data_IF_225378383094
#
_entry.id   IF_225378383094
#
_cell.length_a   1.000
_cell.length_b   1.000
_cell.length_c   1.000
_cell.angle_alpha   90.00
_cell.angle_beta   90.00
_cell.angle_gamma   90.00
#
_symmetry.space_group_name_H-M   'P 1'
#
loop_
_entity.id
_entity.type
_entity.pdbx_description
1 polymer ?
#
# COMPACT_ATOMS: atom_id res chain seq x y z
N UNK A 1 -7.12 -0.85 11.80
CA UNK A 1 -7.04 -0.38 10.46
C UNK A 1 -8.55 0.77 10.00
N UNK A 2 -7.86 2.26 9.92
CA UNK A 2 -8.55 3.50 9.88
C UNK A 2 -8.46 3.43 8.05
N UNK A 3 -9.80 3.90 7.33
CA UNK A 3 -9.72 4.37 6.50
C UNK A 3 -9.63 5.63 6.35
N UNK A 4 -8.47 6.03 5.40
CA UNK A 4 -7.21 7.73 5.73
C UNK A 4 -7.65 8.13 4.13
N UNK A 5 -7.47 7.25 3.46
CA UNK A 5 -7.97 7.98 1.88
C UNK A 5 -8.58 6.87 0.78
N UNK A 6 -9.00 7.65 -0.20
CA UNK A 6 -9.58 6.66 -1.49
C UNK A 6 -9.17 7.61 -2.74
N UNK A 7 -8.98 6.61 -3.61
CA UNK A 7 -8.25 7.22 -5.16
C UNK A 7 -8.81 6.54 -5.88
N UNK A 8 -9.74 7.22 -6.68
CA UNK A 8 -10.14 6.47 -7.76
C UNK A 8 -9.08 6.55 -9.25
N UNK A 9 -9.21 5.62 -9.86
CA UNK A 9 -8.72 5.69 -11.61
C UNK A 9 -9.59 5.21 -11.90
N UNK A 10 -8.99 5.49 -13.53
CA UNK A 10 -9.55 5.18 -14.59
C UNK A 10 -8.35 4.08 -15.02
N UNK A 11 -7.54 3.47 -14.43
CA UNK A 11 -7.27 1.72 -15.02
C UNK A 11 -7.97 0.61 -14.10
N UNK A 12 -7.89 -0.49 -15.06
CA UNK A 12 -8.24 -1.65 -14.01
C UNK A 12 -7.17 -2.35 -13.53
N UNK A 13 -6.59 -2.70 -12.31
CA UNK A 13 -5.49 -3.29 -11.94
C UNK A 13 -6.10 -4.77 -12.19
N UNK A 14 -5.58 -5.48 -12.98
CA UNK A 14 -5.48 -6.85 -12.61
C UNK A 14 -4.33 -7.92 -11.98
N UNK A 15 -3.38 -7.37 -11.25
CA UNK A 15 -1.87 -7.93 -10.59
C UNK A 15 -1.43 -6.80 -9.62
N UNK A 16 -1.00 -7.69 -8.59
CA UNK A 16 -0.66 -6.55 -7.16
C UNK A 16 0.82 -5.75 -8.06
N UNK A 17 1.35 -6.49 -9.15
CA UNK A 17 2.85 -5.83 -9.87
C UNK A 17 2.43 -4.63 -10.28
N UNK A 18 0.96 -4.93 -11.34
CA UNK A 18 0.89 -3.63 -11.61
C UNK A 18 0.51 -2.18 -10.98
N UNK A 19 -0.20 -2.44 -9.95
CA UNK A 19 -0.60 -1.43 -8.62
C UNK A 19 0.34 -0.98 -8.08
N UNK A 20 1.32 -1.66 -7.69
CA UNK A 20 2.76 -1.04 -7.27
C UNK A 20 3.64 -0.46 -8.40
N UNK A 21 4.12 -0.72 -9.40
CA UNK A 21 4.33 0.21 -10.46
C UNK A 21 3.42 1.67 -10.75
N UNK A 22 2.13 1.20 -10.75
CA UNK A 22 1.32 2.88 -10.75
C UNK A 22 1.55 3.62 -9.25
N UNK A 23 1.41 2.99 -7.93
CA UNK A 23 1.61 3.67 -7.22
C UNK A 23 3.04 4.56 -7.02
N UNK A 24 4.18 3.46 -7.66
CA UNK A 24 5.63 4.19 -7.23
C UNK A 24 5.53 5.38 -8.78
N UNK A 25 4.87 5.19 -9.63
CA UNK A 25 5.09 6.32 -10.76
C UNK A 25 4.11 7.92 -10.13
N UNK A 26 3.05 7.30 -9.89
CA UNK A 26 2.02 8.75 -9.26
C UNK A 26 2.11 8.83 -8.01
N UNK A 27 2.37 8.16 -6.81
CA UNK A 27 2.31 8.29 -6.13
C UNK A 27 3.42 8.65 -4.74
N UNK A 28 4.29 7.55 -4.88
CA UNK A 28 5.79 7.62 -4.44
C UNK A 28 6.73 8.42 -4.82
N UNK A 29 7.32 9.32 -3.86
CA UNK A 29 7.84 10.02 -4.69
C UNK A 29 9.35 9.37 -4.19
N UNK A 30 9.77 9.23 -3.48
CA UNK A 30 11.64 8.04 -2.85
C UNK A 30 10.83 6.46 -2.92
N UNK A 31 11.26 5.38 -2.84
CA UNK A 31 10.70 4.39 -2.61
C UNK A 31 11.77 3.15 -2.55
N UNK A 32 12.34 2.52 -1.66
CA UNK A 32 13.22 1.79 -1.23
C UNK A 32 12.37 0.25 -1.22
N UNK A 33 12.76 -0.63 -1.86
CA UNK A 33 12.34 -1.73 -1.92
C UNK A 33 13.18 -2.60 -0.55
N UNK A 34 12.54 -3.07 0.46
CA UNK A 34 13.13 -3.91 1.32
C UNK A 34 13.37 -5.26 0.71
N UNK A 35 14.12 -6.25 0.52
CA UNK A 35 13.95 -7.48 -0.37
C UNK A 35 14.44 -8.62 1.28
N UNK A 36 13.77 -8.97 1.74
CA UNK A 36 14.30 -9.91 2.69
C UNK A 36 13.59 -11.12 2.26
N UNK A 37 14.98 -11.91 1.94
CA UNK A 37 15.09 -13.46 1.74
C UNK A 37 14.24 -13.88 2.42
N UNK A 38 14.26 -14.06 3.69
CA UNK A 38 13.84 -14.98 5.17
C UNK A 38 12.07 -14.55 4.92
N UNK A 39 11.42 -13.67 4.54
CA UNK A 39 10.31 -13.62 4.40
C UNK A 39 9.77 -13.86 2.92
N UNK A 40 9.56 -14.99 2.58
CA UNK A 40 8.72 -14.91 1.66
C UNK A 40 7.32 -14.20 1.77
N UNK A 41 6.43 -13.45 0.75
CA UNK A 41 5.03 -12.99 0.41
C UNK A 41 5.12 -11.84 1.20
N UNK A 42 6.46 -10.81 1.55
CA UNK A 42 6.30 -9.29 1.94
C UNK A 42 5.88 -8.30 0.71
N UNK A 43 5.67 -7.21 1.98
CA UNK A 43 5.39 -6.19 1.17
C UNK A 43 6.54 -5.55 0.13
N UNK A 44 6.22 -5.01 -0.92
CA UNK A 44 7.85 -4.82 -0.99
C UNK A 44 7.96 -3.70 -1.04
N UNK A 45 7.82 -2.52 -0.04
CA UNK A 45 7.95 -1.12 0.06
C UNK A 45 8.53 -0.92 1.24
N UNK A 46 9.35 0.17 1.19
CA UNK A 46 9.58 1.44 2.18
C UNK A 46 8.98 2.31 1.52
N UNK A 47 8.03 3.49 1.82
CA UNK A 47 8.42 4.92 1.17
C UNK A 47 8.56 5.82 2.54
N UNK A 48 9.74 6.67 1.95
CA UNK A 48 10.18 7.76 3.16
C UNK A 48 9.66 9.11 2.55
N UNK A 49 9.14 9.12 1.64
CA UNK A 49 8.04 10.59 1.38
C UNK A 49 7.30 9.98 0.20
N UNK A 50 6.17 10.59 0.17
CA UNK A 50 4.78 10.90 -0.86
C UNK A 50 5.51 12.14 -2.00
N UNK A 51 4.73 11.71 -3.15
CA UNK A 51 4.40 13.24 -3.91
C UNK A 51 3.20 14.10 -3.43
N UNK A 52 3.05 15.24 -4.01
CA UNK A 52 1.85 16.12 -3.87
C UNK A 52 0.72 15.50 -5.02
N UNK A 53 -0.40 15.99 -4.33
CA UNK A 53 -1.33 16.36 -3.29
C UNK A 53 -1.20 15.35 -1.60
N UNK A 54 -0.50 14.14 -2.01
CA UNK A 54 -0.36 12.94 -1.34
C UNK A 54 0.25 13.21 0.34
N UNK A 55 1.71 13.65 0.33
CA UNK A 55 1.85 14.26 1.45
C UNK A 55 1.62 15.13 2.30
N UNK A 56 0.27 15.73 1.71
CA UNK A 56 -0.41 16.57 2.84
C UNK A 56 -0.97 16.18 3.86
N UNK A 57 -1.44 14.30 3.48
CA UNK A 57 -2.58 13.28 4.19
C UNK A 57 -2.10 11.93 4.48
N UNK A 58 -0.81 11.40 4.19
CA UNK A 58 0.02 10.73 4.17
C UNK A 58 1.30 10.76 4.90
N UNK A 59 1.66 10.34 5.73
CA UNK A 59 3.44 10.42 6.43
C UNK A 59 4.09 9.39 6.03
N UNK A 60 5.57 9.82 6.32
CA UNK A 60 6.30 8.43 5.23
C UNK A 60 6.12 7.01 6.01
N UNK A 61 6.12 6.48 5.69
CA UNK A 61 5.79 4.99 6.20
C UNK A 61 5.79 3.37 5.48
N UNK A 62 5.85 2.57 6.00
CA UNK A 62 5.65 1.10 5.27
C UNK A 62 4.51 0.82 4.73
N UNK A 63 4.57 0.27 3.48
CA UNK A 63 3.35 0.05 2.52
C UNK A 63 3.09 -0.99 2.16
N UNK A 64 2.14 -1.90 2.39
CA UNK A 64 1.58 -2.95 2.15
C UNK A 64 0.60 -2.76 0.76
N UNK A 65 0.30 -3.51 -0.44
CA UNK A 65 -0.79 -3.55 -1.24
C UNK A 65 -1.15 -4.54 -1.33
N UNK A 66 -3.37 -4.75 -1.09
CA UNK A 66 -3.95 -5.82 -1.54
C UNK A 66 -4.56 -5.73 -2.76
N UNK A 67 -4.46 -6.41 -3.83
CA UNK A 67 -5.89 -6.60 -4.89
C UNK A 67 -6.92 -7.23 -4.09
N UNK A 68 -7.92 -6.24 -4.84
CA UNK A 68 -9.66 -7.31 -4.64
C UNK A 68 -10.12 -7.85 -3.58
N UNK A 69 -9.76 -6.90 -2.91
CA UNK A 69 -9.82 -6.70 -1.08
C UNK A 69 -9.28 -8.34 -0.15
N UNK A 70 -8.55 -8.45 -0.68
CA UNK A 70 -7.41 -9.77 -0.95
C UNK A 70 -7.20 -9.66 1.04
N UNK A 71 -7.34 -10.28 1.97
CA UNK A 71 -7.15 -10.19 3.19
C UNK A 71 -5.60 -10.84 3.14
N UNK A 72 -5.00 -9.54 4.32
CA UNK A 72 -3.81 -10.18 5.14
C UNK A 72 -3.88 -12.03 5.06
N UNK A 73 -2.74 -12.40 5.31
CA UNK A 73 -2.39 -13.81 5.65
C UNK A 73 -2.24 -13.33 6.85
N UNK A 74 -2.46 -14.17 7.90
CA UNK A 74 -2.27 -14.03 9.54
C UNK A 74 -0.61 -13.68 9.68
N UNK A 75 0.39 -14.06 8.79
CA UNK A 75 1.60 -13.67 9.04
C UNK A 75 1.94 -12.38 8.87
N UNK A 76 1.33 -11.92 7.18
CA UNK A 76 1.57 -10.61 6.81
C UNK A 76 0.70 -9.38 7.90
N UNK A 77 -0.27 -10.31 8.68
CA UNK A 77 -0.83 -9.10 9.79
C UNK A 77 -0.31 -8.83 11.14
N UNK A 78 0.30 -10.01 11.39
CA UNK A 78 1.32 -10.61 12.55
C UNK A 78 2.42 -9.52 12.27
N UNK A 79 3.19 -9.20 11.29
CA UNK A 79 4.21 -8.55 11.03
C UNK A 79 4.05 -7.09 10.83
N UNK A 80 2.62 -6.55 10.53
CA UNK A 80 2.52 -5.51 9.92
C UNK A 80 2.52 -4.59 11.36
N UNK A 81 1.58 -5.39 12.48
CA UNK A 81 1.50 -5.29 14.14
C UNK A 81 2.76 -4.89 14.55
N UNK A 82 3.98 -5.77 14.05
CA UNK A 82 5.26 -5.16 14.44
C UNK A 82 5.85 -3.83 14.23
N UNK A 83 5.72 -4.06 13.27
CA UNK A 83 5.93 -2.80 12.41
C UNK A 83 5.27 -1.40 12.77
N UNK A 84 3.94 -1.77 12.95
CA UNK A 84 3.10 -0.51 13.66
C UNK A 84 3.08 -0.07 14.65
N UNK A 85 4.30 -0.42 15.84
CA UNK A 85 5.00 -0.48 16.76
C UNK A 85 5.95 1.04 16.83
N UNK A 86 6.75 0.93 15.77
CA UNK A 86 7.77 1.81 15.48
C UNK A 86 7.67 2.48 14.46
N UNK A 87 7.07 2.51 13.47
CA UNK A 87 6.46 3.14 11.79
C UNK A 87 5.32 3.07 11.93
N UNK A 88 4.67 4.55 10.49
CA UNK A 88 3.73 4.58 10.27
C UNK A 88 3.53 3.07 9.16
N UNK A 89 2.26 2.48 8.88
CA UNK A 89 1.82 1.21 8.17
C UNK A 89 0.84 1.77 7.70
N UNK A 90 0.60 1.50 6.00
CA UNK A 90 -0.72 1.93 5.07
C UNK A 90 -0.91 0.49 4.51
N UNK A 91 -2.31 -0.07 4.40
CA UNK A 91 -2.54 -0.49 3.24
C UNK A 91 -3.53 -0.14 2.39
N UNK A 92 -2.66 -0.08 1.06
CA UNK A 92 -3.40 0.20 -0.45
C UNK A 92 -4.36 -0.91 -0.57
N UNK A 93 -5.93 -0.97 -0.67
CA UNK A 93 -6.49 -1.95 -0.80
C UNK A 93 -7.47 -1.75 -2.45
N UNK A 94 -7.38 -2.51 -3.50
CA UNK A 94 -7.75 -2.10 -4.64
C UNK A 94 -8.57 -2.80 -4.80
N UNK A 95 -9.70 -2.24 -5.50
CA UNK A 95 -11.44 -2.88 -5.62
C UNK A 95 -11.37 -2.38 -6.72
N UNK A 96 -11.63 -3.55 -7.74
CA UNK A 96 -12.17 -2.75 -9.70
C UNK A 96 -13.60 -2.55 -9.29
N UNK A 97 -13.63 -1.23 -10.02
CA UNK A 97 -15.17 -0.88 -10.16
C UNK A 97 -15.87 -0.80 -11.90
N UNK A 98 -17.16 -0.48 -12.07
CA UNK A 98 -17.36 -0.68 -13.63
C UNK A 98 -16.63 0.19 -14.80
N UNK A 99 -15.83 1.15 -14.45
CA UNK A 99 -14.80 1.78 -14.89
C UNK A 99 -13.86 2.11 -15.04
N UNK A 100 -13.12 1.46 -13.65
CA UNK A 100 -11.87 0.86 -13.43
C UNK A 100 -11.67 0.61 -11.79
N UNK A 101 -10.94 1.17 -11.16
CA UNK A 101 -10.60 0.53 -10.10
C UNK A 101 -10.38 1.91 -8.78
N UNK A 102 -10.33 1.52 -7.67
CA UNK A 102 -10.63 2.19 -6.39
C UNK A 102 -9.78 1.82 -5.55
N UNK A 103 -8.67 2.45 -5.38
CA UNK A 103 -7.48 2.60 -4.36
C UNK A 103 -8.00 2.85 -3.04
N UNK A 104 -8.24 1.62 -1.99
CA UNK A 104 -8.72 2.60 -0.47
C UNK A 104 -7.25 2.62 0.38
N UNK A 105 -6.89 3.52 0.84
CA UNK A 105 -5.48 4.00 2.07
C UNK A 105 -6.20 3.32 3.12
N UNK A 106 -5.65 2.79 3.86
CA UNK A 106 -5.63 2.64 5.39
C UNK A 106 -4.72 2.95 6.31
N UNK A 107 -4.62 3.44 7.51
CA UNK A 107 -3.78 3.12 8.05
C UNK A 107 -4.20 1.95 9.29
N UNK A 108 -2.61 1.06 9.45
CA UNK A 108 -2.50 0.34 10.20
C UNK A 108 -2.10 0.22 11.75
N UNK A 109 -3.23 0.15 12.75
CA UNK A 109 -3.03 0.41 14.00
C UNK A 109 -2.43 -0.72 14.60
#
# INVERSE_FOLDING_TARGET
>A
MKKILEIPTNKIFQKEKETYKFLKEFIFDEAVKLYTPILRGFPDFIVVSYKKPYDEVLKPAFVEVKLNNGKLSLHQAKFLGWLSRGFKVYVFQVKTITNGSLIQVREWD
#
